data_IF_898581986107
#
_entry.id   IF_898581986107
#
_cell.length_a   1.000
_cell.length_b   1.000
_cell.length_c   1.000
_cell.angle_alpha   90.00
_cell.angle_beta   90.00
_cell.angle_gamma   90.00
#
_symmetry.space_group_name_H-M   'P 1'
#
loop_
_entity.id
_entity.type
_entity.pdbx_description
1 polymer ?
#
# COMPACT_ATOMS: atom_id res chain seq x y z
N UNK A 1 14.82 -17.70 12.16
CA UNK A 1 15.11 -17.13 10.75
C UNK A 1 16.41 -16.09 12.01
N UNK A 2 17.76 -15.83 11.50
CA UNK A 2 18.25 -14.92 12.52
C UNK A 2 18.31 -13.32 11.86
N UNK A 3 17.52 -12.49 12.88
CA UNK A 3 17.45 -10.62 12.79
C UNK A 3 18.79 -10.73 13.04
N UNK A 4 19.45 -9.94 11.54
CA UNK A 4 20.76 -9.04 11.29
C UNK A 4 20.16 -7.53 11.33
N UNK A 5 21.24 -7.27 12.38
CA UNK A 5 21.02 -5.74 12.40
C UNK A 5 21.89 -4.88 11.60
N UNK A 6 21.06 -3.66 10.98
CA UNK A 6 21.74 -3.04 9.98
C UNK A 6 22.08 -1.97 10.43
N UNK A 7 23.37 -1.18 11.12
CA UNK A 7 23.73 0.01 11.36
C UNK A 7 25.50 -0.63 11.47
N UNK A 8 25.56 0.55 10.30
CA UNK A 8 27.33 0.72 10.62
C UNK A 8 27.86 1.99 9.95
N UNK A 9 27.42 3.24 10.17
CA UNK A 9 28.51 4.28 9.27
C UNK A 9 29.36 5.17 10.41
N UNK A 10 30.23 5.15 9.84
CA UNK A 10 31.65 5.55 10.19
C UNK A 10 31.35 7.10 9.77
N UNK A 11 32.00 7.70 10.69
CA UNK A 11 32.44 8.98 10.84
C UNK A 11 33.87 9.35 10.39
N UNK A 12 34.13 10.54 9.40
CA UNK A 12 35.42 10.60 9.23
C UNK A 12 35.39 12.05 8.42
N UNK A 13 36.04 13.10 8.86
CA UNK A 13 37.19 13.97 7.92
C UNK A 13 36.71 15.32 7.61
N UNK A 14 36.83 16.40 8.70
CA UNK A 14 36.71 17.97 8.21
C UNK A 14 37.89 17.97 6.93
N UNK A 15 37.86 19.10 6.31
CA UNK A 15 38.42 19.73 5.69
C UNK A 15 37.90 20.93 5.29
N UNK A 16 38.55 22.15 5.79
CA UNK A 16 38.40 23.69 5.88
C UNK A 16 38.60 23.90 4.28
N UNK A 17 38.32 24.79 3.84
CA UNK A 17 38.61 25.76 2.62
C UNK A 17 38.04 27.37 3.07
N UNK A 18 38.41 28.45 1.95
CA UNK A 18 38.71 29.56 2.71
C UNK A 18 37.32 30.21 1.44
N UNK A 19 37.25 31.66 2.50
CA UNK A 19 35.90 32.16 1.85
C UNK A 19 36.52 33.05 0.53
N UNK A 20 35.52 32.98 -0.53
CA UNK A 20 35.42 34.39 -1.61
C UNK A 20 34.11 34.50 -1.91
N UNK A 21 34.18 35.87 -1.74
CA UNK A 21 32.47 36.46 -1.97
C UNK A 21 32.28 36.76 -3.64
N UNK A 22 30.87 36.10 -3.66
CA UNK A 22 30.65 36.70 -4.95
C UNK A 22 29.56 37.79 -5.29
N UNK A 23 29.56 38.12 -6.69
CA UNK A 23 28.36 39.44 -5.97
C UNK A 23 26.76 39.42 -6.11
N UNK A 24 26.15 40.41 -5.42
CA UNK A 24 24.94 40.64 -5.54
C UNK A 24 24.14 40.36 -7.06
N UNK A 25 23.28 39.22 -7.22
CA UNK A 25 22.62 39.48 -8.57
C UNK A 25 21.22 39.24 -8.16
N UNK A 26 20.17 40.27 -8.65
CA UNK A 26 18.41 40.26 -8.55
C UNK A 26 18.14 38.88 -8.38
N UNK A 27 17.22 39.01 -7.57
CA UNK A 27 16.15 37.76 -7.51
C UNK A 27 15.21 38.09 -8.27
N UNK A 28 14.62 37.45 -9.47
CA UNK A 28 13.56 37.11 -10.35
C UNK A 28 12.68 36.25 -9.42
N UNK A 29 11.67 36.63 -8.89
CA UNK A 29 10.52 36.25 -7.89
C UNK A 29 9.81 35.09 -9.33
N UNK A 30 10.61 34.20 -9.30
CA UNK A 30 9.31 32.99 -10.08
C UNK A 30 8.41 32.70 -9.11
N UNK A 31 7.38 33.12 -9.37
CA UNK A 31 5.77 32.35 -8.58
C UNK A 31 6.19 30.60 -9.17
N UNK A 32 6.10 29.71 -8.11
CA UNK A 32 6.29 28.58 -7.78
C UNK A 32 4.95 27.87 -9.01
N UNK A 33 5.52 27.62 -9.78
CA UNK A 33 4.95 26.73 -10.74
C UNK A 33 4.41 25.36 -9.86
N UNK A 34 3.19 25.25 -9.20
CA UNK A 34 2.69 23.93 -8.07
C UNK A 34 2.59 23.12 -9.59
N UNK A 35 3.00 22.46 -9.81
CA UNK A 35 3.05 21.23 -10.94
C UNK A 35 1.91 20.42 -10.63
N UNK A 36 0.88 20.25 -10.61
CA UNK A 36 0.05 19.60 -10.33
C UNK A 36 0.10 17.75 -10.42
N UNK A 37 1.04 17.27 -9.16
CA UNK A 37 1.06 15.70 -9.36
C UNK A 37 -0.06 14.84 -10.25
N UNK A 38 0.59 14.59 -11.21
CA UNK A 38 0.07 13.30 -12.24
C UNK A 38 -0.51 12.16 -11.16
N UNK A 39 -1.73 11.89 -11.70
CA UNK A 39 -2.57 11.26 -11.20
C UNK A 39 -1.95 9.75 -11.32
N UNK A 40 -1.19 8.64 -10.55
CA UNK A 40 -0.52 8.12 -10.36
C UNK A 40 -1.15 6.94 -11.58
N UNK A 41 -0.77 5.51 -12.45
CA UNK A 41 -1.15 4.97 -13.66
C UNK A 41 -2.01 3.93 -12.96
N UNK A 42 -1.64 3.69 -11.49
CA UNK A 42 -2.63 2.67 -10.96
C UNK A 42 -4.15 3.17 -10.18
N UNK A 43 -4.13 4.59 -9.94
CA UNK A 43 -5.50 5.09 -9.78
C UNK A 43 -6.20 5.48 -11.28
N UNK A 44 -5.44 5.48 -12.34
CA UNK A 44 -6.29 5.91 -13.82
C UNK A 44 -6.56 4.50 -14.05
N UNK A 45 -7.03 3.38 -13.52
CA UNK A 45 -7.03 1.92 -14.04
C UNK A 45 -8.74 2.10 -14.01
N UNK A 46 -9.00 0.92 -14.67
CA UNK A 46 -10.96 0.77 -14.39
C UNK A 46 -11.26 0.59 -13.04
N UNK A 47 -10.68 0.03 -12.16
CA UNK A 47 -10.88 -0.22 -10.84
C UNK A 47 -9.85 -0.12 -9.54
N UNK A 48 -9.62 0.36 -8.83
CA UNK A 48 -8.24 0.46 -8.41
C UNK A 48 -8.57 0.24 -6.19
N UNK A 49 -7.83 -0.13 -5.57
CA UNK A 49 -8.06 0.18 -4.06
C UNK A 49 -8.55 1.47 -3.65
N UNK A 50 -9.33 2.19 -3.40
CA UNK A 50 -9.29 3.26 -2.51
C UNK A 50 -8.74 3.88 -1.23
N UNK A 51 -9.49 2.60 -0.10
CA UNK A 51 -9.05 2.84 1.02
C UNK A 51 -8.89 1.36 1.65
N UNK A 52 -8.32 1.01 3.24
CA UNK A 52 -8.12 -0.29 3.79
C UNK A 52 -9.03 0.56 5.42
N UNK A 53 -9.48 -0.48 5.93
CA UNK A 53 -10.55 -0.27 7.28
C UNK A 53 -9.56 -1.20 8.21
N UNK A 54 -9.07 -1.42 8.84
CA UNK A 54 -7.67 -1.68 9.95
C UNK A 54 -8.75 -1.76 11.43
N UNK A 55 -9.05 -2.72 12.03
CA UNK A 55 -9.37 -2.97 13.46
C UNK A 55 -8.14 -2.99 14.55
N UNK A 56 -8.29 -2.23 15.18
CA UNK A 56 -6.73 -2.14 16.50
C UNK A 56 -7.24 -2.36 17.69
N UNK A 57 -6.33 -2.85 19.01
CA UNK A 57 -6.78 -2.91 20.36
C UNK A 57 -6.63 -1.68 21.10
N UNK A 58 -4.74 -1.19 20.43
CA UNK A 58 -4.70 0.81 20.85
C UNK A 58 -4.83 1.83 19.66
N UNK A 59 -5.66 2.33 19.76
CA UNK A 59 -5.56 3.46 18.46
C UNK A 59 -4.49 4.33 18.49
N UNK A 60 -4.01 4.70 19.74
CA UNK A 60 -3.09 5.91 20.11
C UNK A 60 -1.84 5.41 19.73
N UNK A 61 -1.19 4.15 20.07
CA UNK A 61 -0.13 3.42 19.15
C UNK A 61 -0.64 3.11 18.09
N UNK A 62 -1.35 2.76 17.24
CA UNK A 62 -0.93 2.44 16.02
C UNK A 62 -0.96 3.98 15.42
N UNK A 63 -2.19 4.71 15.56
CA UNK A 63 -2.36 5.61 14.72
C UNK A 63 -1.43 6.81 15.26
N UNK A 64 -0.33 6.89 15.98
CA UNK A 64 0.49 7.65 16.60
C UNK A 64 1.91 6.64 15.82
N UNK A 65 2.13 5.47 15.07
CA UNK A 65 3.02 5.00 14.03
C UNK A 65 2.27 5.40 12.83
N UNK A 66 1.67 5.22 12.49
CA UNK A 66 1.41 6.04 11.35
C UNK A 66 1.15 7.61 10.84
N UNK A 67 1.11 8.15 11.93
CA UNK A 67 1.56 9.45 11.57
C UNK A 67 2.93 9.95 11.91
N UNK A 68 3.38 9.20 12.54
CA UNK A 68 5.28 9.61 12.92
C UNK A 68 5.60 8.94 11.91
N UNK A 69 5.79 7.79 11.51
CA UNK A 69 6.45 6.67 11.07
C UNK A 69 6.18 6.99 9.34
N UNK A 70 4.81 6.57 8.73
CA UNK A 70 4.29 7.34 8.00
C UNK A 70 4.05 8.30 7.00
N UNK A 71 4.03 9.33 8.16
CA UNK A 71 3.82 10.55 7.63
C UNK A 71 2.25 10.82 7.55
N UNK A 72 1.01 10.07 7.91
CA UNK A 72 -0.65 10.39 7.52
C UNK A 72 -0.70 11.37 8.45
N UNK A 73 -1.48 12.43 7.89
CA UNK A 73 -2.46 12.96 8.60
C UNK A 73 -3.92 12.55 9.02
N UNK A 74 -4.17 12.91 10.05
CA UNK A 74 -5.96 12.32 11.03
C UNK A 74 -6.43 13.63 9.96
N UNK A 75 -7.47 13.02 8.98
CA UNK A 75 -8.66 13.45 8.53
C UNK A 75 -10.13 13.79 8.99
N UNK A 76 -10.16 12.85 10.27
CA UNK A 76 -11.17 12.78 10.95
C UNK A 76 -11.32 11.68 12.33
N UNK A 77 -11.88 12.40 13.19
CA UNK A 77 -11.87 11.18 14.29
C UNK A 77 -13.41 11.34 14.97
N UNK A 78 -13.49 10.11 15.10
CA UNK A 78 -15.13 9.61 15.53
C UNK A 78 -14.83 9.04 17.09
N UNK A 79 -15.89 8.44 17.56
CA UNK A 79 -15.99 7.93 19.02
C UNK A 79 -15.24 6.71 19.13
N UNK A 80 -15.38 5.98 18.14
CA UNK A 80 -14.21 4.52 18.05
C UNK A 80 -13.14 4.60 17.01
N UNK A 81 -12.85 5.75 16.45
CA UNK A 81 -11.68 5.55 15.61
C UNK A 81 -11.15 6.67 14.74
N UNK A 82 -9.92 6.87 13.89
CA UNK A 82 -9.65 7.96 13.17
C UNK A 82 -9.27 7.58 11.52
N UNK A 83 -9.79 8.50 10.69
CA UNK A 83 -8.71 8.69 9.14
C UNK A 83 -7.97 8.89 9.08
N UNK A 84 -7.51 8.55 8.42
CA UNK A 84 -6.09 8.89 8.54
C UNK A 84 -5.58 8.87 7.11
N UNK A 85 -5.05 10.01 6.39
CA UNK A 85 -4.73 9.86 4.56
C UNK A 85 -3.91 11.23 4.36
N UNK A 86 -3.74 11.43 3.02
CA UNK A 86 -2.51 12.66 2.73
C UNK A 86 -3.67 13.70 2.06
N UNK A 87 -3.33 14.90 2.54
CA UNK A 87 -3.93 16.03 2.17
C UNK A 87 -5.97 15.56 2.66
N UNK A 88 -6.20 16.00 1.38
CA UNK A 88 -7.56 15.11 1.58
C UNK A 88 -8.13 14.21 1.61
N UNK A 89 -7.39 13.48 0.73
CA UNK A 89 -7.58 11.83 0.42
C UNK A 89 -7.30 11.11 1.72
N UNK A 90 -8.66 9.83 2.01
CA UNK A 90 -8.41 9.11 3.36
C UNK A 90 -7.63 7.70 2.62
N UNK A 91 -7.02 7.19 3.63
CA UNK A 91 -6.27 5.77 2.85
C UNK A 91 -6.77 4.72 3.99
N UNK A 92 -6.27 5.01 5.27
CA UNK A 92 -6.50 3.90 6.45
C UNK A 92 -7.60 4.93 7.47
N UNK A 93 -8.65 3.69 7.69
CA UNK A 93 -9.28 3.67 8.98
C UNK A 93 -8.80 2.81 9.22
N UNK A 94 -8.73 3.62 10.75
CA UNK A 94 -8.53 2.68 12.40
C UNK A 94 -9.86 2.87 12.99
N UNK A 95 -10.24 1.28 13.62
CA UNK A 95 -11.23 1.54 14.31
C UNK A 95 -10.79 0.33 15.76
N UNK A 96 -10.97 0.83 17.32
CA UNK A 96 -10.63 0.69 18.04
C UNK A 96 -11.90 -0.23 18.76
N UNK A 97 -11.32 -1.21 18.96
CA UNK A 97 -12.00 -2.74 19.24
C UNK A 97 -10.90 -3.56 20.70
N UNK A 98 -11.41 -2.85 21.83
CA UNK A 98 -10.12 -3.24 22.92
C UNK A 98 -9.85 -4.78 23.59
N UNK A 99 -11.36 -5.19 22.78
CA UNK A 99 -11.51 -6.91 23.36
C UNK A 99 -11.12 -7.72 22.20
N UNK A 100 -10.46 -6.70 21.29
CA UNK A 100 -10.31 -7.57 19.90
C UNK A 100 -9.14 -8.93 20.33
N UNK A 101 -9.45 -10.04 19.69
CA UNK A 101 -7.93 -10.95 19.98
C UNK A 101 -7.16 -10.59 18.88
N UNK A 102 -5.82 -10.65 19.24
CA UNK A 102 -5.04 -10.15 18.14
C UNK A 102 -4.57 -11.15 17.33
N UNK A 103 -4.49 -11.17 15.69
CA UNK A 103 -5.11 -11.80 14.52
C UNK A 103 -3.08 -12.98 14.61
N UNK A 104 -3.61 -14.22 14.72
CA UNK A 104 -2.29 -15.03 14.51
C UNK A 104 -1.88 -14.43 13.64
N UNK A 105 -0.05 -14.38 13.09
CA UNK A 105 0.52 -14.19 11.89
C UNK A 105 -0.17 -15.34 10.61
N UNK A 106 -1.06 -16.58 11.05
CA UNK A 106 -1.26 -17.78 10.08
C UNK A 106 -2.22 -17.23 9.80
N UNK A 107 -3.28 -16.46 10.53
CA UNK A 107 -4.95 -16.52 9.93
C UNK A 107 -5.00 -15.48 8.43
N UNK A 108 -6.21 -15.93 7.59
CA UNK A 108 -6.30 -15.06 6.67
C UNK A 108 -6.42 -14.28 7.20
N UNK A 109 -6.35 -12.55 5.91
CA UNK A 109 -6.48 -11.44 6.50
C UNK A 109 -5.59 -10.81 5.69
N UNK A 110 -4.71 -9.65 6.28
CA UNK A 110 -3.85 -9.00 5.86
C UNK A 110 -2.70 -9.31 6.00
N UNK A 111 -1.74 -9.02 4.43
CA UNK A 111 -0.39 -9.52 4.66
C UNK A 111 0.34 -8.19 4.38
N UNK A 112 -0.15 -7.37 3.81
CA UNK A 112 0.27 -5.65 4.05
C UNK A 112 -0.53 -4.77 3.03
N UNK A 113 -1.01 -3.36 3.53
CA UNK A 113 -1.21 -2.86 2.57
C UNK A 113 -0.20 -1.77 2.11
N UNK A 114 -0.22 -1.37 0.79
CA UNK A 114 0.99 -1.09 0.01
C UNK A 114 1.13 0.56 -0.51
N UNK A 115 1.43 1.37 0.08
CA UNK A 115 1.41 2.81 -0.34
C UNK A 115 2.50 3.00 -1.42
N UNK A 116 1.60 3.75 -2.68
CA UNK A 116 2.08 4.35 -3.40
C UNK A 116 2.69 5.59 -3.67
N UNK A 117 3.94 5.54 -3.80
CA UNK A 117 4.69 6.77 -3.32
C UNK A 117 4.83 7.58 -4.80
N UNK A 118 3.97 8.80 -4.79
CA UNK A 118 4.20 9.85 -6.77
C UNK A 118 5.51 8.68 -7.35
N UNK A 119 6.54 8.85 -7.12
CA UNK A 119 7.57 8.67 -7.80
C UNK A 119 8.83 8.25 -6.47
N UNK A 120 10.04 7.52 -7.24
CA UNK A 120 11.52 7.06 -6.73
C UNK A 120 11.84 7.83 -5.48
N UNK A 121 12.11 9.43 -5.67
CA UNK A 121 12.20 10.53 -5.27
C UNK A 121 11.84 10.67 -3.67
N UNK A 122 10.34 10.30 -3.97
CA UNK A 122 9.43 10.65 -2.46
C UNK A 122 9.83 9.16 -1.58
N UNK A 123 9.82 8.19 -2.56
CA UNK A 123 10.23 6.85 -1.66
C UNK A 123 11.55 6.67 -1.06
N UNK A 124 12.93 7.40 -1.77
CA UNK A 124 14.13 7.40 -1.17
C UNK A 124 13.82 8.41 -0.19
N UNK A 125 13.31 10.25 0.05
CA UNK A 125 13.36 10.44 1.03
C UNK A 125 12.31 9.85 2.23
N UNK A 126 11.26 9.14 2.10
CA UNK A 126 11.24 8.44 3.37
C UNK A 126 11.71 7.14 3.47
N UNK A 127 12.62 7.01 2.99
CA UNK A 127 13.84 5.57 4.05
C UNK A 127 15.01 6.66 4.34
N UNK A 128 15.05 7.92 4.03
CA UNK A 128 15.72 8.77 4.70
C UNK A 128 15.21 8.56 6.08
N UNK A 129 13.95 9.24 6.33
CA UNK A 129 13.44 9.58 7.73
C UNK A 129 13.24 7.73 8.04
N UNK A 130 12.84 7.09 7.74
CA UNK A 130 13.04 6.17 8.58
C UNK A 130 14.63 5.65 9.31
N UNK A 131 15.45 5.33 8.18
CA UNK A 131 16.56 5.48 8.70
C UNK A 131 17.01 6.46 10.24
N UNK A 132 16.74 7.92 9.80
CA UNK A 132 17.03 8.57 10.81
C UNK A 132 16.07 8.38 12.35
N UNK A 133 15.16 7.54 12.33
CA UNK A 133 14.25 7.13 13.14
C UNK A 133 14.26 6.10 13.67
N UNK A 134 15.32 5.57 13.19
CA UNK A 134 15.72 3.91 12.94
C UNK A 134 14.10 3.27 13.36
N UNK A 135 13.65 3.12 12.23
CA UNK A 135 12.68 2.22 12.13
C UNK A 135 13.33 1.19 11.81
N UNK A 136 12.56 -0.13 12.16
CA UNK A 136 12.63 -1.59 11.82
C UNK A 136 12.03 -2.04 10.37
N UNK A 137 12.79 -2.32 9.64
CA UNK A 137 12.20 -2.67 8.18
C UNK A 137 12.45 -4.26 8.54
N UNK A 138 11.15 -5.06 7.64
CA UNK A 138 10.60 -6.18 7.58
C UNK A 138 11.89 -7.04 6.16
N UNK A 139 12.08 -6.16 5.41
CA UNK A 139 12.74 -6.02 4.21
C UNK A 139 12.57 -5.30 3.42
N UNK A 140 13.41 -4.94 1.91
CA UNK A 140 13.24 -4.59 0.58
C UNK A 140 13.82 -5.16 -0.33
N UNK A 141 12.58 -4.79 -1.27
CA UNK A 141 12.84 -5.77 -2.89
C UNK A 141 12.82 -4.69 -3.96
N UNK A 142 13.03 -5.17 -5.12
CA UNK A 142 13.11 -4.63 -6.31
C UNK A 142 12.29 -5.87 -7.21
N UNK A 143 10.99 -5.20 -7.53
CA UNK A 143 10.27 -6.37 -8.22
C UNK A 143 10.55 -6.16 -9.99
N UNK A 144 11.12 -5.40 -10.48
CA UNK A 144 11.27 -5.03 -11.92
C UNK A 144 10.04 -3.79 -12.34
N UNK A 145 8.95 -4.23 -11.95
CA UNK A 145 8.07 -2.88 -12.07
C UNK A 145 7.84 -2.14 -10.64
N UNK A 146 8.25 -2.26 -9.71
CA UNK A 146 8.02 -1.51 -8.37
C UNK A 146 9.75 -1.15 -7.46
N UNK A 147 10.29 -0.52 -6.72
CA UNK A 147 11.00 -0.34 -5.44
C UNK A 147 10.48 -0.43 -4.55
N UNK A 148 10.53 -1.28 -3.52
CA UNK A 148 9.48 -1.44 -2.06
C UNK A 148 10.22 -1.81 -1.16
N UNK A 149 9.58 -1.55 -0.09
CA UNK A 149 10.50 -1.50 1.88
C UNK A 149 9.33 -1.79 2.33
N UNK A 150 9.57 -2.87 3.21
CA UNK A 150 8.19 -3.56 4.01
C UNK A 150 8.54 -3.20 5.55
N UNK A 151 7.65 -3.26 6.24
CA UNK A 151 7.61 -2.76 8.24
C UNK A 151 6.12 -3.40 8.03
N UNK A 152 6.50 -3.44 9.55
CA UNK A 152 5.23 -3.79 10.25
C UNK A 152 4.54 -2.58 10.91
N UNK A 153 3.18 -2.22 11.73
CA UNK A 153 3.05 -1.50 12.40
C UNK A 153 3.31 -2.20 13.80
N UNK A 154 2.78 -1.38 15.06
CA UNK A 154 2.88 -2.17 16.67
C UNK A 154 1.98 -3.39 16.31
N UNK A 155 0.79 -3.48 15.90
CA UNK A 155 -0.01 -4.60 15.99
C UNK A 155 0.24 -5.85 14.94
N UNK A 156 1.26 -5.23 14.14
CA UNK A 156 2.36 -6.57 13.14
C UNK A 156 1.16 -6.57 12.25
N UNK A 157 0.26 -5.47 11.64
CA UNK A 157 0.04 -5.54 10.45
C UNK A 157 1.34 -4.78 8.80
N UNK A 158 1.24 -5.41 8.35
CA UNK A 158 2.04 -5.31 7.43
C UNK A 158 1.98 -4.00 6.27
N UNK A 159 3.09 -3.33 6.17
CA UNK A 159 2.99 -2.07 5.35
C UNK A 159 4.33 -2.31 4.23
N UNK A 160 3.93 -1.63 2.91
CA UNK A 160 4.86 -1.94 1.87
C UNK A 160 4.86 -0.40 1.55
N UNK A 161 6.29 0.09 1.64
CA UNK A 161 6.13 1.62 1.07
C UNK A 161 7.34 1.56 -0.32
N UNK A 162 6.11 1.67 -1.10
CA UNK A 162 6.94 1.33 -2.56
C UNK A 162 6.47 2.76 -3.63
N UNK A 163 7.38 2.62 -4.35
CA UNK A 163 7.06 3.10 -5.72
C UNK A 163 7.32 2.55 -7.37
N UNK A 164 6.48 2.86 -8.05
CA UNK A 164 6.22 2.14 -9.25
C UNK A 164 7.41 2.55 -10.40
N UNK A 165 7.97 1.89 -11.07
CA UNK A 165 8.89 2.03 -12.26
C UNK A 165 8.05 2.63 -13.34
N UNK A 166 8.42 3.34 -14.04
CA UNK A 166 7.45 3.63 -15.33
C UNK A 166 7.14 2.77 -16.11
N UNK A 167 5.53 2.67 -16.37
CA UNK A 167 4.84 1.64 -16.82
C UNK A 167 5.11 1.13 -18.26
N UNK A 168 5.89 2.27 -18.74
CA UNK A 168 6.58 1.78 -20.82
C UNK A 168 7.56 0.72 -20.69
N UNK A 169 8.87 1.20 -19.09
CA UNK A 169 9.49 0.04 -18.73
C UNK A 169 9.04 -1.31 -18.50
N UNK A 170 7.87 -1.84 -17.93
CA UNK A 170 7.27 -2.93 -17.92
C UNK A 170 7.21 -4.15 -18.95
N UNK A 171 7.39 -5.31 -18.82
CA UNK A 171 7.78 -6.13 -19.78
C UNK A 171 6.61 -7.12 -19.57
N UNK A 172 5.80 -7.59 -20.81
CA UNK A 172 4.63 -8.39 -20.42
C UNK A 172 4.69 -9.72 -21.62
N UNK A 173 4.64 -10.84 -20.48
CA UNK A 173 4.36 -12.37 -21.83
C UNK A 173 3.66 -12.53 -22.54
N UNK A 174 3.27 -13.22 -23.57
CA UNK A 174 2.65 -13.64 -24.36
C UNK A 174 1.07 -13.28 -24.25
N UNK A 175 1.07 -13.99 -22.68
CA UNK A 175 -0.55 -14.41 -22.23
C UNK A 175 -0.70 -12.91 -21.57
N UNK A 176 -0.41 -12.18 -21.42
CA UNK A 176 -0.43 -10.54 -20.83
C UNK A 176 -0.40 -10.83 -19.38
N UNK A 177 0.43 -11.60 -18.84
CA UNK A 177 0.73 -11.26 -17.34
C UNK A 177 2.28 -10.54 -17.51
N UNK A 178 2.90 -9.83 -16.43
CA UNK A 178 3.41 -8.74 -16.27
C UNK A 178 5.02 -9.68 -15.82
N UNK A 179 5.95 -9.37 -16.23
CA UNK A 179 7.44 -9.94 -15.84
C UNK A 179 7.65 -8.89 -14.63
N UNK A 180 7.49 -9.78 -13.19
CA UNK A 180 7.91 -9.65 -11.89
C UNK A 180 9.02 -10.19 -11.11
N UNK A 181 9.51 -9.62 -10.41
CA UNK A 181 10.52 -10.76 -9.59
C UNK A 181 10.90 -10.53 -8.20
N UNK A 182 11.43 -11.24 -7.32
CA UNK A 182 12.13 -10.75 -6.08
C UNK A 182 13.12 -10.09 -5.70
N UNK A 183 13.80 -9.40 -6.25
CA UNK A 183 15.35 -9.05 -6.42
C UNK A 183 15.69 -8.09 -4.81
N UNK A 184 17.09 -8.51 -4.61
CA UNK A 184 17.62 -7.59 -3.76
C UNK A 184 17.67 -5.80 -4.16
N UNK A 185 16.98 -5.12 -3.73
CA UNK A 185 16.92 -3.37 -3.24
C UNK A 185 18.31 -2.82 -3.24
N UNK A 186 19.06 -2.32 -4.19
CA UNK A 186 20.23 -1.35 -3.68
C UNK A 186 19.45 -0.42 -2.94
N UNK A 187 19.45 -0.19 -1.44
CA UNK A 187 19.02 0.63 -0.35
C UNK A 187 19.81 1.69 -0.72
N UNK A 188 20.97 1.86 -0.69
CA UNK A 188 22.54 2.54 -0.33
C UNK A 188 21.97 3.73 -1.71
N UNK A 189 21.96 3.43 -3.18
CA UNK A 189 21.17 3.80 -4.03
C UNK A 189 20.68 4.16 -3.72
N UNK A 190 19.55 4.23 -3.76
CA UNK A 190 18.01 4.55 -3.38
C UNK A 190 18.04 5.55 -2.03
N UNK A 191 18.59 5.40 -1.00
CA UNK A 191 19.28 6.63 0.04
C UNK A 191 20.06 7.47 -0.20
N UNK A 192 20.70 7.69 -1.48
CA UNK A 192 21.65 8.66 -1.98
C UNK A 192 21.04 9.28 -3.17
N UNK A 193 19.86 8.97 -3.58
CA UNK A 193 19.04 9.64 -4.72
C UNK A 193 17.89 10.70 -3.75
N UNK A 194 17.94 10.81 -2.89
CA UNK A 194 16.73 11.41 -1.98
C UNK A 194 17.70 13.07 -1.63
N UNK A 195 17.11 13.92 -1.91
CA UNK A 195 17.02 15.56 -1.73
C UNK A 195 17.76 15.50 -0.54
N UNK A 196 18.59 16.81 0.07
CA UNK A 196 19.22 17.17 1.39
C UNK A 196 18.32 17.91 2.01
N UNK A 197 16.82 17.74 1.32
CA UNK A 197 15.66 18.24 2.50
C UNK A 197 15.15 17.67 3.37
N UNK A 198 14.50 18.32 4.51
CA UNK A 198 13.84 18.03 5.19
C UNK A 198 12.62 17.01 5.00
N UNK A 199 12.68 15.66 4.54
CA UNK A 199 10.80 15.05 5.24
C UNK A 199 9.87 15.48 5.78
N UNK A 200 8.70 15.97 5.43
CA UNK A 200 7.94 16.43 6.68
C UNK A 200 6.52 15.76 6.50
N UNK A 201 6.51 14.59 5.95
CA UNK A 201 5.20 13.57 6.23
C UNK A 201 5.07 12.71 4.51
N UNK A 202 3.85 12.16 4.35
CA UNK A 202 3.75 11.52 2.77
C UNK A 202 3.58 12.48 1.79
N UNK A 203 4.06 12.48 0.86
CA UNK A 203 3.99 13.02 -0.54
C UNK A 203 2.17 13.55 -0.85
N UNK A 204 2.34 14.35 -0.93
CA UNK A 204 0.76 14.71 -2.47
C UNK A 204 0.96 13.92 -3.35
N UNK A 205 -0.17 13.32 -3.73
CA UNK A 205 -0.43 12.06 -4.44
C UNK A 205 -0.12 10.73 -3.93
N UNK A 206 0.61 10.19 -3.12
CA UNK A 206 0.49 8.97 -2.07
C UNK A 206 -0.58 8.39 -2.31
N UNK A 207 -1.06 7.16 -2.55
CA UNK A 207 -2.23 6.59 -2.29
C UNK A 207 -1.92 5.12 -2.14
N UNK A 208 -3.16 4.23 -1.89
CA UNK A 208 -3.31 2.72 -1.84
C UNK A 208 -2.86 2.15 -3.27
N UNK A 209 -1.33 2.00 -3.60
CA UNK A 209 -1.59 1.25 -4.80
C UNK A 209 -2.27 -0.14 -5.12
N UNK A 210 -1.75 -0.81 -3.78
CA UNK A 210 -2.28 -2.19 -3.62
C UNK A 210 -2.99 -2.48 -2.16
N UNK A 211 -3.59 -3.73 -1.74
CA UNK A 211 -3.41 -4.78 -1.21
C UNK A 211 -2.84 -6.03 -1.28
N UNK A 212 -1.97 -6.76 0.03
CA UNK A 212 -1.52 -8.35 -0.48
C UNK A 212 -2.27 -8.73 0.78
N UNK A 213 -3.24 -9.94 0.81
CA UNK A 213 -4.16 -10.68 1.09
C UNK A 213 -3.26 -12.20 1.76
N UNK A 214 -3.98 -12.80 3.00
CA UNK A 214 -3.22 -13.78 3.48
C UNK A 214 -4.61 -15.05 3.18
N UNK A 215 -4.86 -15.63 2.77
CA UNK A 215 -5.71 -16.55 1.62
C UNK A 215 -5.30 -17.85 2.42
N UNK A 216 -6.71 -19.35 2.27
CA UNK A 216 -6.32 -20.25 2.88
C UNK A 216 -5.68 -20.97 1.36
N UNK A 217 -6.37 -20.56 0.25
CA UNK A 217 -6.02 -21.43 -0.85
C UNK A 217 -6.33 -20.47 -2.14
N UNK A 218 -5.38 -20.87 -2.91
CA UNK A 218 -4.83 -19.90 -4.29
C UNK A 218 -6.07 -20.33 -5.43
N UNK A 219 -6.45 -21.45 -5.75
CA UNK A 219 -8.10 -21.79 -6.93
C UNK A 219 -8.90 -21.01 -6.18
N UNK A 220 -9.50 -20.93 -5.14
CA UNK A 220 -10.61 -20.28 -4.49
C UNK A 220 -10.38 -18.62 -4.60
N UNK A 221 -9.23 -18.25 -4.16
CA UNK A 221 -8.51 -16.81 -4.87
C UNK A 221 -8.83 -17.07 -6.34
N UNK A 222 -8.37 -17.02 -6.78
CA UNK A 222 -8.50 -17.12 -8.28
C UNK A 222 -9.97 -16.72 -8.49
N UNK A 223 -10.76 -17.96 -7.88
CA UNK A 223 -12.53 -17.95 -8.23
C UNK A 223 -13.20 -16.92 -7.95
N UNK A 224 -12.57 -16.09 -6.89
CA UNK A 224 -13.19 -15.41 -6.48
C UNK A 224 -12.75 -13.80 -6.99
N UNK A 225 -11.64 -13.33 -6.94
CA UNK A 225 -11.39 -12.18 -7.72
C UNK A 225 -10.73 -11.84 -9.19
N UNK A 226 -10.79 -13.43 -9.78
CA UNK A 226 -10.86 -13.13 -10.98
C UNK A 226 -12.05 -13.38 -11.98
N UNK A 227 -12.88 -14.64 -11.23
CA UNK A 227 -14.12 -15.09 -12.09
C UNK A 227 -15.47 -14.04 -11.08
N UNK A 228 -15.03 -13.65 -10.06
CA UNK A 228 -16.36 -12.80 -9.56
C UNK A 228 -16.00 -11.58 -9.65
N UNK A 229 -15.24 -11.14 -9.14
CA UNK A 229 -15.00 -9.45 -9.23
C UNK A 229 -14.44 -8.80 -10.62
N UNK A 230 -13.80 -9.62 -11.39
CA UNK A 230 -13.72 -9.18 -13.04
C UNK A 230 -12.15 -8.78 -13.17
N UNK A 231 -11.36 -9.11 -12.04
CA UNK A 231 -9.82 -8.70 -11.88
C UNK A 231 -8.54 -9.63 -12.82
N UNK A 232 -8.22 -9.01 -13.75
CA UNK A 232 -7.53 -9.96 -14.60
C UNK A 232 -6.34 -10.50 -13.55
N UNK A 233 -5.88 -11.79 -13.60
CA UNK A 233 -4.66 -12.60 -13.13
C UNK A 233 -3.48 -11.76 -14.13
N UNK A 234 -2.44 -10.72 -12.87
CA UNK A 234 -1.28 -10.48 -14.03
C UNK A 234 0.07 -11.27 -13.35
N UNK A 235 0.23 -11.86 -12.50
CA UNK A 235 1.38 -12.77 -12.07
C UNK A 235 1.11 -13.76 -11.34
N UNK A 236 1.55 -14.87 -11.05
CA UNK A 236 1.58 -15.82 -10.44
C UNK A 236 3.08 -16.01 -9.80
N UNK A 237 2.95 -16.38 -8.30
CA UNK A 237 4.39 -16.76 -7.44
C UNK A 237 3.89 -18.19 -7.49
N UNK A 238 4.87 -19.01 -6.68
CA UNK A 238 4.72 -20.15 -5.80
C UNK A 238 3.66 -19.83 -4.37
N UNK A 239 2.61 -20.07 -4.70
CA UNK A 239 1.21 -19.75 -3.52
C UNK A 239 1.10 -18.22 -3.41
N UNK A 240 1.14 -17.52 -4.84
CA UNK A 240 0.37 -16.60 -4.99
C UNK A 240 -0.15 -15.69 -5.94
N UNK A 241 -0.95 -15.43 -6.16
CA UNK A 241 -1.88 -14.73 -7.10
C UNK A 241 -1.81 -13.04 -7.00
N UNK A 242 -1.69 -12.70 -8.56
CA UNK A 242 -1.97 -10.88 -8.47
C UNK A 242 -2.80 -10.25 -9.35
N UNK A 243 -3.47 -9.77 -9.16
CA UNK A 243 -4.52 -9.59 -9.77
C UNK A 243 -4.84 -7.65 -10.01
N UNK A 244 -5.20 -7.47 -11.26
CA UNK A 244 -5.57 -5.81 -11.84
C UNK A 244 -6.28 -5.89 -12.82
N UNK A 245 -6.67 -4.29 -12.78
CA UNK A 245 -7.64 -4.08 -13.84
C UNK A 245 -6.66 -2.86 -14.51
N UNK A 246 -7.48 -2.85 -16.33
CA UNK A 246 -6.41 -2.19 -17.11
C UNK A 246 -4.55 -1.94 -17.30
N UNK A 247 -3.96 -3.41 -17.28
CA UNK A 247 -2.46 -3.57 -16.96
C UNK A 247 -1.81 -3.18 -16.16
N UNK A 248 -2.55 -2.64 -14.80
CA UNK A 248 -1.44 -2.50 -13.71
C UNK A 248 -0.74 -3.76 -12.85
N UNK A 249 0.57 -3.53 -12.53
CA UNK A 249 0.92 -5.05 -12.08
C UNK A 249 -0.24 -5.79 -11.05
N UNK A 250 -0.46 -5.29 -10.17
CA UNK A 250 -1.75 -5.54 -9.70
C UNK A 250 -2.17 -4.33 -8.22
N UNK A 251 -3.34 -4.74 -8.36
CA UNK A 251 -4.16 -3.62 -7.37
C UNK A 251 -4.64 -5.33 -5.95
N UNK A 252 -4.45 -5.92 -6.60
CA UNK A 252 -4.74 -7.32 -5.20
C UNK A 252 -4.13 -8.18 -5.36
N UNK A 253 -3.39 -9.00 -4.24
CA UNK A 253 -2.61 -9.60 -4.33
C UNK A 253 -3.11 -10.95 -3.03
N UNK A 254 -3.11 -12.30 -3.33
CA UNK A 254 -3.28 -13.39 -2.37
C UNK A 254 -2.53 -14.28 -2.12
N UNK A 255 -1.93 -14.58 -1.52
CA UNK A 255 -1.51 -15.72 -0.59
C UNK A 255 -1.50 -15.92 0.31
N UNK A 256 -0.64 -17.87 0.05
CA UNK A 256 -1.45 -18.82 1.32
C UNK A 256 0.20 -19.40 1.79
N UNK A 257 1.22 -18.51 2.38
CA UNK A 257 2.54 -18.62 2.42
C UNK A 257 2.49 -18.86 3.98
N UNK A 258 1.57 -18.39 4.97
CA UNK A 258 1.49 -18.39 6.03
C UNK A 258 0.51 -19.34 6.67
N UNK A 259 -1.00 -19.32 5.23
CA UNK A 259 -1.88 -18.74 5.98
C UNK A 259 -3.04 -19.99 5.42
N UNK A 260 -1.97 -21.21 4.83
CA UNK A 260 -2.62 -22.35 4.32
C UNK A 260 -3.59 -23.11 4.86
N UNK A 261 -4.47 -23.25 3.76
CA UNK A 261 -5.56 -24.26 4.83
C UNK A 261 -6.43 -23.23 5.80
N UNK A 262 -6.28 -21.67 6.00
CA UNK A 262 -6.85 -20.90 6.54
C UNK A 262 -8.69 -20.71 6.50
N UNK A 263 -9.60 -20.54 7.39
CA UNK A 263 -10.86 -20.56 7.08
C UNK A 263 -11.08 -18.91 7.65
N UNK A 264 -12.30 -18.78 7.18
CA UNK A 264 -12.81 -17.65 7.95
C UNK A 264 -12.38 -17.26 9.03
N UNK A 265 -11.62 -15.75 8.87
CA UNK A 265 -11.44 -15.28 10.44
C UNK A 265 -12.95 -14.35 11.05
N UNK A 266 -12.62 -14.60 12.73
CA UNK A 266 -13.72 -14.59 13.33
C UNK A 266 -13.65 -12.91 13.32
N UNK A 267 -14.75 -12.36 13.63
CA UNK A 267 -15.25 -10.87 13.19
C UNK A 267 -14.63 -10.20 14.74
N UNK A 268 -13.73 -10.96 15.90
CA UNK A 268 -13.47 -10.53 16.90
C UNK A 268 -11.93 -10.04 17.31
N UNK A 269 -11.34 -9.89 16.04
CA UNK A 269 -9.92 -10.42 16.30
C UNK A 269 -9.39 -8.81 14.99
N UNK A 270 -7.99 -8.51 15.79
CA UNK A 270 -7.81 -7.14 15.25
C UNK A 270 -7.06 -7.51 13.36
N UNK A 271 -6.73 -6.41 12.69
CA UNK A 271 -6.42 -6.80 11.50
C UNK A 271 -7.27 -6.21 10.23
N UNK A 272 -7.05 -6.48 9.58
CA UNK A 272 -8.13 -6.06 7.88
C UNK A 272 -9.76 -6.19 8.14
N UNK A 273 -10.63 -5.33 8.62
CA UNK A 273 -11.87 -5.40 8.50
C UNK A 273 -12.65 -5.68 6.97
N UNK A 274 -12.47 -4.65 6.50
CA UNK A 274 -12.77 -4.28 4.99
C UNK A 274 -12.13 -3.38 4.17
N UNK A 275 -11.91 -3.61 3.01
CA UNK A 275 -11.04 -2.78 1.96
C UNK A 275 -12.51 -2.06 1.28
N UNK A 276 -11.73 -0.71 0.45
CA UNK A 276 -13.12 -0.26 -0.78
C UNK A 276 -11.60 -0.47 -2.43
N UNK A 277 -12.97 -0.90 -3.02
CA UNK A 277 -12.44 -1.14 -4.48
C UNK A 277 -13.41 0.04 -5.17
N UNK A 278 -12.71 0.98 -6.13
CA UNK A 278 -13.53 2.13 -6.48
C UNK A 278 -13.02 2.10 -8.13
N UNK A 279 -14.09 1.79 -8.81
CA UNK A 279 -14.55 1.74 -10.40
C UNK A 279 -14.36 3.44 -10.74
N UNK A 280 -13.63 3.72 -11.79
CA UNK A 280 -13.31 5.20 -12.47
C UNK A 280 -15.02 4.85 -13.21
N UNK A 281 -15.33 4.29 -13.30
CA UNK A 281 -16.80 4.29 -14.15
C UNK A 281 -18.16 3.43 -13.61
N UNK A 282 -18.96 4.13 -13.74
CA UNK A 282 -20.73 3.43 -12.74
C UNK A 282 -21.21 2.26 -13.86
N UNK A 283 -20.46 2.47 -14.99
CA UNK A 283 -21.40 0.74 -16.25
C UNK A 283 -20.05 -0.33 -15.69
N UNK A 284 -19.03 -0.21 -15.50
CA UNK A 284 -18.36 -1.18 -14.94
C UNK A 284 -18.68 -1.76 -13.81
N UNK A 285 -18.98 -1.15 -12.52
CA UNK A 285 -19.30 -1.22 -11.22
C UNK A 285 -20.84 -2.21 -11.84
N UNK A 286 -21.58 -2.02 -12.26
CA UNK A 286 -23.05 -2.33 -12.87
C UNK A 286 -22.61 -3.71 -13.06
N UNK A 287 -21.84 -3.68 -14.31
CA UNK A 287 -21.54 -4.69 -14.46
C UNK A 287 -20.72 -6.37 -13.29
N UNK A 288 -20.29 -5.57 -12.36
CA UNK A 288 -19.58 -6.67 -11.42
C UNK A 288 -21.00 -6.36 -10.79
N UNK A 289 -21.94 -6.10 -10.17
CA UNK A 289 -22.65 -5.90 -9.06
C UNK A 289 -24.04 -6.94 -10.30
N UNK A 290 -24.28 -6.92 -10.93
CA UNK A 290 -25.16 -8.01 -12.09
C UNK A 290 -24.39 -9.34 -11.87
N UNK A 291 -23.08 -9.90 -11.62
CA UNK A 291 -22.44 -10.56 -11.62
C UNK A 291 -22.82 -11.43 -10.71
N UNK A 292 -22.80 -10.48 -9.48
CA UNK A 292 -23.00 -11.11 -7.96
C UNK A 292 -24.35 -11.86 -7.99
N UNK A 293 -24.85 -10.74 -8.56
CA UNK A 293 -26.66 -11.09 -8.23
C UNK A 293 -27.02 -12.74 -9.43
N UNK A 294 -26.01 -12.43 -10.55
CA UNK A 294 -26.02 -13.80 -11.44
C UNK A 294 -25.46 -15.24 -10.76
N UNK A 295 -24.79 -15.27 -9.85
CA UNK A 295 -23.60 -15.68 -8.89
C UNK A 295 -24.49 -16.25 -7.66
N UNK A 296 -25.37 -15.24 -7.12
CA UNK A 296 -25.69 -15.78 -6.14
C UNK A 296 -24.72 -15.28 -4.89
N UNK A 297 -24.12 -14.33 -5.00
CA UNK A 297 -23.34 -13.78 -4.21
C UNK A 297 -23.92 -12.80 -3.07
N UNK A 298 -23.99 -13.23 -1.75
CA UNK A 298 -24.64 -12.39 -0.95
C UNK A 298 -23.85 -11.14 -0.69
N UNK A 299 -24.75 -10.09 -1.44
CA UNK A 299 -24.11 -8.72 -1.02
C UNK A 299 -25.24 -7.73 -0.39
N UNK A 300 -24.58 -6.66 -0.34
CA UNK A 300 -25.60 -5.31 0.47
C UNK A 300 -25.55 -4.36 0.00
N UNK A 301 -26.63 -3.30 -0.24
CA UNK A 301 -26.46 -2.37 -0.84
C UNK A 301 -26.53 -1.40 0.49
N UNK A 302 -24.76 -0.59 0.66
CA UNK A 302 -24.77 0.24 1.73
C UNK A 302 -24.78 1.85 1.45
N UNK A 303 -24.35 2.67 2.65
CA UNK A 303 -24.43 3.97 1.81
C UNK A 303 -22.56 3.78 1.75
N UNK A 304 -22.19 4.58 -0.27
CA UNK A 304 -21.02 4.43 -0.39
C UNK A 304 -20.90 3.55 -1.20
N UNK A 305 -21.71 2.15 -1.46
CA UNK A 305 -21.07 1.53 -2.68
C UNK A 305 -22.21 0.22 -2.65
N UNK A 306 -21.47 -0.59 -2.66
CA UNK A 306 -22.39 -2.40 -2.56
C UNK A 306 -21.05 -3.38 -1.57
N UNK A 307 -21.38 -3.80 -0.38
CA UNK A 307 -20.89 -4.85 0.01
C UNK A 307 -20.88 -5.40 -0.22
N UNK A 308 -20.04 -6.93 0.27
CA UNK A 308 -20.00 -7.92 0.33
C UNK A 308 -18.93 -8.70 1.05
N UNK A 309 -18.55 -9.76 1.16
CA UNK A 309 -17.36 -10.50 1.67
C UNK A 309 -16.65 -11.74 1.07
N UNK A 310 -15.20 -11.43 0.79
CA UNK A 310 -14.67 -12.55 0.35
C UNK A 310 -14.49 -14.01 0.88
N UNK A 311 -14.35 -15.15 0.68
CA UNK A 311 -14.43 -16.02 0.97
C UNK A 311 -13.77 -16.83 2.23
N UNK A 312 -13.35 -15.58 2.65
CA UNK A 312 -12.22 -15.52 4.26
C UNK A 312 -13.12 -14.80 5.30
N UNK A 313 -14.11 -13.80 4.55
CA UNK A 313 -14.72 -13.10 5.82
C UNK A 313 -14.22 -11.98 5.51
N UNK A 314 -13.32 -11.36 4.77
CA UNK A 314 -12.44 -9.82 4.37
C UNK A 314 -13.69 -9.18 3.90
N UNK A 315 -14.25 -7.96 4.63
CA UNK A 315 -15.07 -7.08 4.09
C UNK A 315 -14.51 -6.39 2.69
N UNK A 316 -15.52 -6.23 1.50
CA UNK A 316 -15.22 -5.08 0.96
C UNK A 316 -16.64 -4.61 -0.02
N UNK A 317 -15.76 -3.16 0.28
CA UNK A 317 -17.21 -2.13 -0.68
C UNK A 317 -16.51 -1.57 -1.98
N UNK A 318 -18.10 -2.36 -2.99
CA UNK A 318 -17.40 -1.89 -4.37
C UNK A 318 -18.02 0.05 -4.32
N UNK A 319 -17.58 0.51 -4.94
CA UNK A 319 -18.32 2.05 -5.29
C UNK A 319 -17.54 2.58 -6.52
N UNK A 320 -18.26 3.59 -7.21
CA UNK A 320 -17.87 4.30 -8.59
C UNK A 320 -17.55 5.79 -7.91
#
# INVERSE_FOLDING_TARGET
MNRRHFLGFATGGMVAATAGTPPISQANSKAGDQSMSETSYALTRPAYIDQSHLVVTDLGLVSGFYQSMLGLKVLEKTASGEVLGVDALPLVTLTTAKNAAIAPRNAAGLFHTAFLMPDRIELARWLRHAAHNNVVLDGASDHLVSEAIYLSDPEGNGIEIYADRPHEQWKFHQDGMVEMATQRLDLQALYDSAPADRWDGMAAGTAIGHLHLQVGDIPQADAFYRDVLGLKLMARYPGASFFATGGYHHHLAANIWNSRGATARADNMTGLSDYKIRFNDKATLDTVVSKLDTLEINSEKRDGGVFLRDPWGIGLTLSA
#
